data_IF_291560541809
#
_entry.id   IF_291560541809
#
_cell.length_a   1.000
_cell.length_b   1.000
_cell.length_c   1.000
_cell.angle_alpha   90.00
_cell.angle_beta   90.00
_cell.angle_gamma   90.00
#
_symmetry.space_group_name_H-M   'P 1'
#
loop_
_entity.id
_entity.type
_entity.pdbx_description
1 polymer ?
#
# COMPACT_ATOMS: atom_id res chain seq x y z
N UNK A 1 12.80 -5.93 24.58
CA UNK A 1 11.14 -5.50 23.38
C UNK A 1 11.07 -4.00 23.87
N UNK A 2 10.68 -3.11 22.96
CA UNK A 2 10.55 -1.49 23.14
C UNK A 2 8.97 -1.90 24.00
N UNK A 3 8.61 -0.80 24.94
CA UNK A 3 7.23 -0.47 25.23
C UNK A 3 6.25 -0.87 24.30
N UNK A 4 4.95 -1.48 24.97
CA UNK A 4 4.17 -1.85 23.65
C UNK A 4 3.34 -0.38 23.47
N UNK A 5 3.56 0.81 24.34
CA UNK A 5 3.12 2.16 24.27
C UNK A 5 3.77 2.64 22.98
N UNK A 6 4.94 2.90 22.77
CA UNK A 6 6.08 3.10 21.89
C UNK A 6 5.68 2.58 20.66
N UNK A 7 5.20 1.31 20.40
CA UNK A 7 5.04 0.89 19.23
C UNK A 7 3.50 1.35 18.92
N UNK A 8 2.93 1.29 19.64
CA UNK A 8 1.52 2.25 19.30
C UNK A 8 1.57 3.37 18.52
N UNK A 9 2.10 3.96 19.24
CA UNK A 9 2.19 5.49 19.41
C UNK A 9 3.21 5.81 17.47
N UNK A 10 3.94 5.07 17.35
CA UNK A 10 4.61 4.92 15.94
C UNK A 10 3.55 4.38 14.95
N UNK A 11 2.80 3.34 15.43
CA UNK A 11 1.69 3.11 14.27
C UNK A 11 0.60 3.78 13.88
N UNK A 12 0.32 4.37 15.16
CA UNK A 12 -0.83 5.45 14.72
C UNK A 12 -0.01 6.89 13.77
N UNK A 13 0.92 7.36 14.15
CA UNK A 13 1.48 7.97 13.55
C UNK A 13 1.82 7.83 12.09
N UNK A 14 2.22 6.86 11.56
CA UNK A 14 2.56 5.57 10.87
C UNK A 14 1.46 5.90 9.45
N UNK A 15 -0.36 5.23 9.91
CA UNK A 15 -1.49 5.07 9.87
C UNK A 15 -1.47 6.65 9.40
N UNK A 16 -1.21 8.08 10.39
CA UNK A 16 -2.21 9.26 9.88
C UNK A 16 -1.00 9.69 8.36
N UNK A 17 0.26 9.07 8.26
CA UNK A 17 1.23 9.58 7.64
C UNK A 17 1.10 8.63 6.26
N UNK A 18 0.56 8.04 6.38
CA UNK A 18 0.35 6.58 4.87
C UNK A 18 -0.96 7.19 4.35
N UNK A 19 -2.25 7.75 5.27
CA UNK A 19 -3.34 8.21 4.88
C UNK A 19 -3.08 9.63 4.28
N UNK A 20 -2.32 10.52 4.18
CA UNK A 20 -1.99 12.46 4.31
C UNK A 20 -1.20 11.30 2.67
N UNK A 21 -0.17 10.92 2.48
CA UNK A 21 0.74 10.87 1.72
C UNK A 21 0.38 10.19 0.70
N UNK A 22 -0.07 8.97 1.30
CA UNK A 22 -1.23 8.34 -0.15
C UNK A 22 -2.45 9.20 -1.31
N UNK A 23 -3.02 10.11 0.03
CA UNK A 23 -4.35 10.75 -0.45
C UNK A 23 -3.67 11.69 -1.40
N UNK A 24 -2.51 12.59 -1.13
CA UNK A 24 -1.58 13.20 -2.15
C UNK A 24 -1.32 13.12 -3.36
N UNK A 25 -0.44 11.14 -2.90
CA UNK A 25 0.03 10.68 -4.15
C UNK A 25 -0.84 10.75 -5.62
N UNK A 26 -2.14 10.55 -4.93
CA UNK A 26 -2.84 10.36 -6.37
C UNK A 26 -3.40 11.46 -7.33
N UNK A 27 -2.82 12.61 -6.67
CA UNK A 27 -2.97 13.70 -7.59
C UNK A 27 -1.52 14.17 -7.90
N UNK A 28 -0.18 13.80 -7.62
CA UNK A 28 1.20 14.15 -8.38
C UNK A 28 1.68 13.61 -9.64
N UNK A 29 0.99 13.10 -10.08
CA UNK A 29 0.97 12.75 -11.54
C UNK A 29 0.40 13.56 -12.48
N UNK A 30 -0.56 14.24 -12.30
CA UNK A 30 -1.64 15.70 -12.83
C UNK A 30 -0.52 16.79 -12.71
N UNK A 31 -0.16 16.73 -11.20
CA UNK A 31 0.77 18.14 -10.84
C UNK A 31 1.80 18.18 -11.05
N UNK A 32 2.87 17.15 -11.59
CA UNK A 32 4.20 17.09 -12.39
C UNK A 32 3.56 17.43 -14.42
N UNK A 33 2.75 17.09 -14.56
CA UNK A 33 2.00 17.65 -16.10
C UNK A 33 2.80 15.97 -16.21
N UNK A 34 1.82 15.13 -15.81
CA UNK A 34 2.11 13.45 -16.04
C UNK A 34 3.99 13.40 -16.43
N UNK A 35 4.33 13.89 -15.47
CA UNK A 35 5.98 13.33 -15.70
C UNK A 35 5.98 11.94 -15.31
N UNK A 36 6.73 10.65 -16.41
CA UNK A 36 6.50 9.55 -16.10
C UNK A 36 7.36 9.20 -15.12
N UNK A 37 8.87 9.79 -14.21
CA UNK A 37 9.30 9.43 -13.13
C UNK A 37 8.21 9.70 -11.83
N UNK A 38 7.41 10.40 -11.98
CA UNK A 38 6.27 10.83 -10.69
C UNK A 38 5.42 9.38 -11.31
N UNK A 39 4.87 9.35 -12.41
CA UNK A 39 3.90 8.21 -12.66
C UNK A 39 4.72 6.59 -11.63
N UNK A 40 5.85 6.70 -11.54
CA UNK A 40 6.48 5.20 -11.10
C UNK A 40 5.64 5.10 -9.89
N UNK A 41 5.51 6.17 -8.92
CA UNK A 41 5.16 5.56 -7.74
C UNK A 41 3.94 6.31 -7.26
N UNK A 42 2.89 7.15 -8.07
CA UNK A 42 2.08 8.17 -8.18
C UNK A 42 0.82 7.41 -8.91
N UNK A 43 -0.18 7.18 -8.75
CA UNK A 43 -1.70 6.86 -9.90
C UNK A 43 -1.37 7.54 -10.67
N UNK A 44 -1.33 6.96 -12.34
CA UNK A 44 -1.55 7.58 -13.45
C UNK A 44 -2.78 7.66 -14.50
N UNK A 45 -3.56 6.67 -13.77
CA UNK A 45 -5.04 6.27 -14.03
C UNK A 45 -5.93 6.11 -13.02
N UNK A 46 -6.70 5.89 -13.35
CA UNK A 46 -8.16 5.33 -12.19
C UNK A 46 -8.21 3.71 -11.97
N UNK A 47 -7.11 3.05 -12.75
CA UNK A 47 -7.52 1.43 -12.40
C UNK A 47 -6.93 1.11 -10.47
N UNK A 48 -7.44 -0.09 -10.59
CA UNK A 48 -7.01 -0.68 -9.16
C UNK A 48 -5.59 -0.65 -8.86
N UNK A 49 -4.91 -1.18 -9.68
CA UNK A 49 -3.46 -1.61 -9.42
C UNK A 49 -3.04 -0.09 -9.50
N UNK A 50 -2.96 1.00 -9.93
CA UNK A 50 -2.45 2.11 -9.64
C UNK A 50 -2.80 2.48 -8.58
N UNK A 51 -4.59 2.44 -7.84
CA UNK A 51 -4.70 2.82 -6.60
C UNK A 51 -3.81 2.10 -5.54
N UNK A 52 -3.26 0.68 -5.48
CA UNK A 52 -2.46 0.33 -4.84
C UNK A 52 -1.10 0.91 -4.41
N UNK A 53 -0.95 2.04 -5.27
CA UNK A 53 0.68 2.49 -4.91
C UNK A 53 0.85 3.38 -4.12
N UNK A 54 -0.74 3.83 -4.36
CA UNK A 54 -1.04 4.98 -3.21
C UNK A 54 -0.99 4.59 -1.97
N UNK A 55 -1.24 2.91 -1.68
CA UNK A 55 -1.46 2.41 -0.50
C UNK A 55 0.30 2.18 -0.16
N UNK A 56 0.85 1.01 -1.20
CA UNK A 56 2.08 0.50 -0.97
C UNK A 56 3.44 1.47 -0.65
N UNK A 57 3.48 2.45 -1.81
CA UNK A 57 4.65 3.50 -1.40
C UNK A 57 4.97 4.03 -0.43
N UNK A 58 3.54 5.02 0.61
CA UNK A 58 3.80 5.54 1.74
C UNK A 58 3.60 4.64 3.41
N UNK A 59 3.22 3.31 3.14
CA UNK A 59 3.83 2.06 3.53
C UNK A 59 4.95 1.81 3.81
N UNK A 60 5.65 1.53 2.30
CA UNK A 60 7.14 1.26 2.31
C UNK A 60 8.00 2.06 2.96
N UNK A 61 7.61 3.64 2.80
CA UNK A 61 8.20 4.53 3.57
C UNK A 61 8.37 4.49 4.68
N UNK A 62 7.31 4.08 4.93
CA UNK A 62 7.21 4.15 6.86
C UNK A 62 7.57 2.97 7.15
N UNK A 63 7.72 1.74 6.74
CA UNK A 63 8.46 0.78 7.31
C UNK A 63 10.14 0.82 7.26
N UNK A 64 10.87 1.45 6.46
CA UNK A 64 12.06 1.49 5.87
C UNK A 64 12.25 2.67 7.13
N UNK A 65 11.67 3.64 7.35
CA UNK A 65 12.11 4.43 8.28
C UNK A 65 12.10 4.14 9.85
N UNK A 66 10.62 3.54 9.91
CA UNK A 66 10.73 2.52 11.60
C UNK A 66 11.80 1.26 11.35
N UNK A 67 11.99 0.86 10.41
CA UNK A 67 13.53 -0.74 10.36
C UNK A 67 14.32 0.41 11.13
N UNK A 68 15.26 1.57 10.94
CA UNK A 68 16.04 2.44 11.27
C UNK A 68 15.92 2.45 13.14
N UNK A 69 14.92 2.65 13.47
CA UNK A 69 14.51 2.81 14.78
C UNK A 69 13.95 1.71 15.62
N UNK A 70 13.54 0.43 14.87
CA UNK A 70 12.48 -0.51 15.50
C UNK A 70 13.28 -1.80 15.69
N UNK A 71 13.13 -1.82 13.75
CA UNK A 71 14.08 -3.43 13.25
C UNK A 71 14.95 -3.81 14.12
N UNK A 72 15.70 -2.97 14.98
CA UNK A 72 17.01 -3.23 15.85
C UNK A 72 16.52 -4.15 17.06
N UNK A 73 15.16 -4.03 17.39
CA UNK A 73 14.80 -4.41 18.35
C UNK A 73 13.82 -5.26 18.64
N UNK A 74 13.06 -5.16 17.35
CA UNK A 74 11.67 -5.96 17.22
C UNK A 74 11.68 -7.14 16.45
N UNK A 75 12.25 -8.36 16.21
CA UNK A 75 12.72 -9.19 15.79
C UNK A 75 11.78 -10.50 14.55
N UNK A 76 10.77 -9.43 14.41
CA UNK A 76 9.87 -9.70 13.36
C UNK A 76 9.32 -8.79 12.71
N UNK A 77 9.76 -7.68 13.09
CA UNK A 77 9.64 -6.12 12.58
C UNK A 77 8.93 -5.95 11.07
N UNK A 78 9.98 -6.40 10.02
CA UNK A 78 9.78 -6.46 9.09
C UNK A 78 8.64 -7.30 8.35
N UNK A 79 8.75 -8.62 8.22
CA UNK A 79 7.27 -9.51 8.36
C UNK A 79 6.50 -9.30 8.80
N UNK A 80 6.58 -8.35 10.02
CA UNK A 80 5.04 -7.96 10.89
C UNK A 80 4.34 -6.43 9.42
N UNK A 81 5.47 -5.86 9.11
CA UNK A 81 5.20 -4.76 8.05
C UNK A 81 4.60 -5.30 6.24
N UNK A 82 5.64 -6.15 6.23
CA UNK A 82 5.28 -6.87 5.07
C UNK A 82 3.53 -7.70 5.21
N UNK A 83 2.91 -7.88 6.09
CA UNK A 83 2.56 -8.72 6.19
C UNK A 83 0.85 -7.98 6.42
N UNK A 84 0.76 -6.79 6.64
CA UNK A 84 0.15 -5.47 6.70
C UNK A 84 0.32 -5.14 5.43
N UNK A 85 1.22 -4.87 4.56
CA UNK A 85 1.42 -4.12 3.44
C UNK A 85 0.09 -5.22 2.22
N UNK A 86 0.59 -6.60 2.44
CA UNK A 86 0.14 -7.86 1.62
C UNK A 86 -1.24 -7.27 1.83
N UNK A 87 -1.77 -7.52 3.22
CA UNK A 87 -3.05 -7.45 3.63
C UNK A 87 -4.17 -6.73 3.42
N UNK A 88 -3.75 -5.08 3.29
CA UNK A 88 -4.35 -3.82 2.96
C UNK A 88 -4.39 -4.00 1.90
N UNK A 89 -3.30 -4.34 0.57
CA UNK A 89 -3.49 -4.48 -0.95
C UNK A 89 -4.31 -5.36 -0.96
N UNK A 90 -4.56 -6.56 -0.74
CA UNK A 90 -5.61 -7.86 -0.62
C UNK A 90 -6.67 -7.09 -0.01
N UNK A 91 -7.04 -6.85 0.87
CA UNK A 91 -8.09 -6.07 1.17
C UNK A 91 -8.72 -5.01 0.09
N UNK A 92 -8.24 -4.16 -0.57
CA UNK A 92 -8.41 -3.24 -1.46
C UNK A 92 -8.85 -3.78 -2.61
N UNK A 93 -8.26 -4.86 -3.25
CA UNK A 93 -8.91 -5.06 -4.73
C UNK A 93 -9.52 -6.75 -4.09
N UNK A 94 -9.91 -7.28 -3.26
CA UNK A 94 -11.24 -8.02 -2.90
C UNK A 94 -12.54 -7.22 -2.70
N UNK A 95 -12.10 -6.02 -1.95
CA UNK A 95 -13.49 -5.43 -1.79
C UNK A 95 -13.76 -4.68 -3.18
N UNK A 96 -12.86 -3.93 -3.49
CA UNK A 96 -13.60 -3.52 -4.68
C UNK A 96 -14.02 -4.40 -5.57
N UNK A 97 -13.54 -5.47 -6.33
CA UNK A 97 -14.07 -6.31 -7.05
C UNK A 97 -15.46 -6.82 -6.51
N UNK A 98 -15.72 -7.32 -5.24
CA UNK A 98 -16.83 -7.62 -4.71
C UNK A 98 -17.78 -6.84 -4.54
N UNK A 99 -17.55 -5.69 -4.46
CA UNK A 99 -19.03 -4.39 -4.32
C UNK A 99 -19.12 -4.14 -6.05
N UNK A 100 -18.31 -3.94 -6.42
CA UNK A 100 -18.57 -3.44 -7.92
C UNK A 100 -19.11 -4.74 -8.20
N UNK A 101 -18.76 -6.00 -8.41
CA UNK A 101 -19.61 -6.81 -9.07
C UNK A 101 -21.18 -6.92 -8.62
N UNK A 102 -21.25 -6.54 -7.23
CA UNK A 102 -22.86 -7.11 -6.75
C UNK A 102 -23.66 -5.90 -6.92
N UNK A 103 -23.09 -4.25 -7.05
CA UNK A 103 -23.88 -3.45 -7.56
C UNK A 103 -23.87 -2.69 -8.51
N UNK A 104 -22.37 -3.43 -9.54
CA UNK A 104 -22.37 -2.88 -10.70
C UNK A 104 -21.60 -2.05 -11.38
N UNK A 105 -21.38 -0.86 -10.40
CA UNK A 105 -20.67 0.42 -10.75
C UNK A 105 -19.97 0.73 -9.20
N UNK A 106 -19.06 1.32 -9.54
CA UNK A 106 -17.91 2.19 -8.50
C UNK A 106 -18.67 3.63 -8.02
N UNK A 107 -18.20 3.64 -6.25
CA UNK A 107 -18.38 4.84 -6.20
C UNK A 107 -17.28 5.52 -5.37
N UNK A 108 -16.75 6.77 -5.97
CA UNK A 108 -15.69 7.05 -5.24
C UNK A 108 -15.26 7.93 -3.43
N UNK A 109 -16.39 7.59 -2.95
CA UNK A 109 -16.37 7.73 -1.57
C UNK A 109 -16.77 6.32 -1.19
N UNK A 110 -16.82 5.26 -1.48
CA UNK A 110 -16.79 3.90 -1.04
C UNK A 110 -15.23 3.78 -1.18
N UNK A 111 -14.35 3.96 -2.51
CA UNK A 111 -13.48 3.24 -3.05
C UNK A 111 -12.09 4.15 -1.90
N UNK A 112 -12.55 5.58 -1.77
CA UNK A 112 -12.25 6.57 -1.20
C UNK A 112 -12.00 5.69 0.49
N UNK A 113 -13.16 5.30 1.34
CA UNK A 113 -13.65 4.70 2.46
C UNK A 113 -12.66 3.46 2.14
N UNK A 114 -12.18 2.56 1.45
CA UNK A 114 -12.05 1.53 1.64
C UNK A 114 -10.31 1.56 1.75
N UNK A 115 -9.56 2.36 0.96
CA UNK A 115 -8.26 2.87 1.41
C UNK A 115 -8.16 3.31 2.60
N UNK A 116 -8.84 3.97 3.22
CA UNK A 116 -8.74 4.20 4.75
C UNK A 116 -8.34 3.00 5.98
N UNK A 117 -9.70 2.30 5.17
CA UNK A 117 -9.57 0.94 6.17
C UNK A 117 -8.64 0.38 6.08
N UNK A 118 -8.20 -0.21 4.62
CA UNK A 118 -6.88 -0.77 4.06
C UNK A 118 -5.90 -0.67 4.96
N UNK A 119 -5.68 0.96 5.21
CA UNK A 119 -4.51 1.43 5.79
C UNK A 119 -4.53 0.85 7.07
N UNK A 120 -5.87 1.32 7.48
CA UNK A 120 -6.42 0.94 9.62
C UNK A 120 -5.89 -0.45 10.01
N UNK A 121 -6.24 -1.53 8.87
CA UNK A 121 -6.48 -3.11 9.05
C UNK A 121 -4.78 -3.52 8.90
N UNK A 122 -4.23 -3.07 8.21
CA UNK A 122 -2.66 -3.16 7.49
C UNK A 122 -1.56 -2.84 8.91
N UNK A 123 -1.80 -1.84 8.89
CA UNK A 123 -1.25 -1.09 10.48
C UNK A 123 -1.57 -1.85 11.75
N UNK A 124 -2.80 -2.21 11.93
CA UNK A 124 -3.39 -2.75 13.28
C UNK A 124 -2.59 -4.42 13.19
N UNK A 125 -2.77 -4.98 11.94
CA UNK A 125 -2.28 -6.65 11.80
C UNK A 125 -0.84 -6.40 12.51
N UNK A 126 -0.16 -5.66 11.44
CA UNK A 126 1.41 -5.30 11.55
C UNK A 126 1.73 -4.72 12.94
N UNK A 127 0.99 -3.97 13.85
CA UNK A 127 1.15 -3.95 15.42
C UNK A 127 0.66 -5.08 16.24
N UNK A 128 0.00 -5.79 16.01
CA UNK A 128 -0.30 -7.20 16.40
C UNK A 128 1.10 -8.32 16.45
N UNK A 129 0.99 -8.21 15.05
CA UNK A 129 2.15 -8.85 15.04
C UNK A 129 3.42 -8.61 15.51
N UNK A 130 3.97 -7.44 15.83
CA UNK A 130 5.06 -7.47 16.35
C UNK A 130 5.11 -7.09 17.76
N UNK A 131 4.00 -7.67 18.52
CA UNK A 131 3.92 -8.16 19.82
C UNK A 131 4.03 -9.55 20.02
N UNK A 132 4.19 -10.26 19.30
CA UNK A 132 4.69 -11.87 19.21
C UNK A 132 6.55 -11.48 19.55
N UNK A 133 6.59 -12.62 20.17
CA UNK A 133 8.36 -12.80 20.30
C UNK A 133 8.41 -13.33 19.48
N UNK A 134 7.59 -13.95 18.26
CA UNK A 134 8.91 -14.91 16.96
C UNK A 134 9.47 -14.13 16.54
N UNK A 135 10.57 -14.76 16.06
CA UNK A 135 11.57 -14.43 15.16
C UNK A 135 11.37 -14.37 13.85
N UNK A 136 11.94 -13.66 13.24
CA UNK A 136 11.57 -13.61 11.08
C UNK A 136 12.96 -13.82 10.93
N UNK A 137 12.87 -14.39 9.62
CA UNK A 137 14.70 -13.91 8.47
C UNK A 137 13.97 -13.17 7.78
N UNK A 138 14.65 -11.92 7.86
CA UNK A 138 14.17 -10.76 6.97
C UNK A 138 14.56 -10.87 5.48
N UNK A 139 15.21 -11.83 5.00
CA UNK A 139 15.48 -12.16 3.81
C UNK A 139 14.17 -12.14 2.95
N UNK A 140 13.17 -13.03 3.09
CA UNK A 140 11.70 -12.99 2.56
C UNK A 140 11.47 -11.76 2.84
N UNK A 141 10.60 -10.85 3.74
CA UNK A 141 9.72 -9.63 3.43
C UNK A 141 10.73 -8.86 2.24
N UNK A 142 12.07 -8.65 2.74
CA UNK A 142 12.90 -7.95 1.65
C UNK A 142 12.18 -8.11 0.08
N UNK A 143 12.84 -9.81 -0.42
CA UNK A 143 11.97 -10.30 -1.62
C UNK A 143 10.99 -9.80 -1.71
N UNK A 144 10.02 -9.66 -1.09
CA UNK A 144 8.48 -9.47 -1.20
C UNK A 144 8.16 -7.80 -1.52
N UNK A 145 9.30 -7.47 -0.89
CA UNK A 145 9.07 -5.48 -1.36
C UNK A 145 9.71 -5.18 -2.58
N UNK A 146 11.11 -6.12 -2.68
CA UNK A 146 11.59 -5.65 -3.42
C UNK A 146 10.82 -6.02 -5.43
N UNK A 147 10.31 -7.65 -4.81
CA UNK A 147 9.32 -7.57 -6.19
C UNK A 147 7.83 -7.05 -6.50
N UNK A 148 7.44 -6.37 -5.38
CA UNK A 148 6.18 -5.69 -5.33
C UNK A 148 6.63 -4.05 -6.42
N UNK A 149 8.01 -3.57 -5.63
CA UNK A 149 8.36 -2.79 -6.27
C UNK A 149 8.51 -2.80 -7.93
N UNK A 150 9.02 -4.18 -7.89
CA UNK A 150 9.44 -4.32 -9.73
C UNK A 150 8.27 -4.05 -10.24
N UNK A 151 6.99 -5.14 -9.67
CA UNK A 151 5.71 -4.92 -10.31
C UNK A 151 5.34 -3.73 -10.43
N UNK A 152 5.01 -2.60 -9.66
CA UNK A 152 4.90 -1.19 -9.66
C UNK A 152 5.43 -0.71 -11.00
N UNK A 153 6.89 -0.82 -11.26
CA UNK A 153 7.45 -0.06 -12.26
C UNK A 153 6.83 -0.47 -13.05
N UNK A 154 7.02 -2.20 -13.57
CA UNK A 154 6.76 -2.32 -14.85
C UNK A 154 5.61 -2.49 -15.76
N UNK A 155 4.70 -3.20 -14.78
CA UNK A 155 3.45 -2.94 -15.40
C UNK A 155 2.48 -1.09 -15.01
N UNK A 156 3.15 -0.25 -14.58
CA UNK A 156 3.11 1.01 -14.73
C UNK A 156 3.31 1.43 -16.65
N UNK A 157 4.28 1.02 -17.04
CA UNK A 157 4.75 1.36 -18.42
C UNK A 157 4.40 0.32 -19.55
N UNK A 158 4.48 -1.43 -18.67
CA UNK A 158 3.70 -2.38 -19.89
C UNK A 158 2.55 -2.91 -18.64
N UNK A 159 1.77 -2.60 -18.68
CA UNK A 159 0.83 -3.30 -17.73
C UNK A 159 -0.11 -4.49 -18.51
N UNK A 160 -0.59 -5.92 -17.82
CA UNK A 160 -1.10 -6.25 -18.31
C UNK A 160 -2.78 -6.14 -18.90
N UNK A 161 -3.14 -6.49 -19.88
CA UNK A 161 -4.75 -6.57 -20.62
C UNK A 161 -5.89 -6.95 -19.78
N UNK A 162 -5.72 -6.78 -18.49
CA UNK A 162 -6.66 -7.76 -17.09
C UNK A 162 -7.32 -6.42 -16.35
N UNK A 163 -8.43 -6.61 -15.81
CA UNK A 163 -9.49 -5.85 -15.42
C UNK A 163 -8.57 -4.86 -13.75
N UNK A 164 -7.87 -5.41 -13.35
CA UNK A 164 -6.66 -4.92 -12.59
C UNK A 164 -5.85 -3.87 -13.30
N UNK A 165 -5.61 -3.74 -14.32
CA UNK A 165 -4.90 -2.53 -14.93
C UNK A 165 -5.79 -1.84 -16.03
N UNK A 166 -7.33 -2.01 -15.98
CA UNK A 166 -8.20 -0.97 -16.75
C UNK A 166 -8.56 0.03 -15.73
N UNK A 167 -8.33 1.32 -16.33
CA UNK A 167 -9.08 2.10 -16.11
C UNK A 167 -10.77 1.84 -16.74
N UNK A 168 -11.13 2.09 -15.13
CA UNK A 168 -12.62 1.97 -15.47
C UNK A 168 -13.65 2.97 -16.33
N UNK A 169 -13.00 4.13 -16.28
CA UNK A 169 -13.18 5.20 -16.88
C UNK A 169 -13.09 5.54 -18.09
N UNK A 170 -12.20 5.16 -18.94
CA UNK A 170 -11.91 5.40 -20.06
C UNK A 170 -11.05 4.22 -20.55
N UNK A 171 -11.29 2.94 -20.16
CA UNK A 171 -11.04 2.02 -20.43
C UNK A 171 -9.36 1.76 -21.33
N UNK A 172 -8.69 2.72 -20.76
CA UNK A 172 -7.06 2.60 -21.32
C UNK A 172 -6.05 1.71 -20.00
N UNK A 173 -5.19 1.57 -20.86
CA UNK A 173 -4.17 0.71 -19.43
C UNK A 173 -2.81 1.58 -19.78
N UNK A 174 -2.21 1.71 -18.47
CA UNK A 174 -1.10 2.51 -17.99
C UNK A 174 -0.98 3.32 -18.33
N UNK A 175 0.29 4.06 -19.23
CA UNK A 175 0.38 5.57 -19.37
C UNK A 175 0.09 6.54 -20.29
#
# INVERSE_FOLDING_TARGET
MPKKSSILKFEIISTIFIMIVGTLLHFTFGWSNNNPLVGTFSAVNESTWEHLKLLFFPMLISTIIGFSYKGKVIPNYLCAKVLGIILAMSFVVIFFYTYVGIIGTNFAIVDIGSFFIAVGLGQYVAYQKMQSTSSCNNVIPIIILLVLCSCFLIFTFFPLHIALFEDPIIGLFGI
#
